data_IF_768746693875
#
_entry.id   IF_768746693875
#
_cell.length_a   1.000
_cell.length_b   1.000
_cell.length_c   1.000
_cell.angle_alpha   90.00
_cell.angle_beta   90.00
_cell.angle_gamma   90.00
#
_symmetry.space_group_name_H-M   'P 1'
#
loop_
_entity.id
_entity.type
_entity.pdbx_description
1 polymer ?
#
# COMPACT_ATOMS: atom_id res chain seq x y z
N UNK A 1 8.63 -4.73 -23.56
CA UNK A 1 8.38 -4.13 -22.20
C UNK A 1 8.39 -5.03 -21.35
N UNK A 2 9.36 -4.83 -20.12
CA UNK A 2 9.43 -5.18 -19.24
C UNK A 2 7.93 -5.58 -17.94
N UNK A 3 7.38 -6.84 -18.09
CA UNK A 3 6.20 -7.24 -17.69
C UNK A 3 6.39 -7.04 -15.98
N UNK A 4 7.74 -6.88 -15.71
CA UNK A 4 7.96 -7.01 -13.84
C UNK A 4 7.37 -5.51 -13.16
N UNK A 5 7.43 -4.39 -14.00
CA UNK A 5 7.83 -2.88 -13.55
C UNK A 5 6.18 -2.73 -12.50
N UNK A 6 6.66 -2.04 -12.00
CA UNK A 6 5.59 -1.59 -10.89
C UNK A 6 5.81 -0.18 -10.57
N UNK A 7 4.64 0.77 -10.15
CA UNK A 7 5.30 2.24 -10.10
C UNK A 7 4.34 2.69 -9.00
N UNK A 8 4.81 3.41 -8.28
CA UNK A 8 4.24 3.91 -7.08
C UNK A 8 3.91 5.49 -7.66
N UNK A 9 2.74 6.56 -7.59
CA UNK A 9 2.56 7.61 -7.99
C UNK A 9 2.68 8.20 -6.34
N UNK A 10 2.95 10.18 -6.49
CA UNK A 10 3.27 10.71 -5.37
C UNK A 10 3.82 10.20 -4.59
N UNK A 11 5.01 10.31 -4.98
CA UNK A 11 6.50 10.25 -3.94
C UNK A 11 6.30 11.24 -2.73
N UNK A 12 5.93 10.28 -1.76
CA UNK A 12 6.34 10.96 -0.28
C UNK A 12 5.52 11.35 0.23
N UNK A 13 3.85 11.41 -0.65
CA UNK A 13 2.71 11.78 -0.27
C UNK A 13 3.20 13.45 -0.72
N UNK A 14 3.65 13.92 -1.72
CA UNK A 14 3.96 15.55 -1.50
C UNK A 14 2.90 15.80 -2.26
N UNK A 15 2.03 15.01 -2.93
CA UNK A 15 0.95 15.91 -3.36
C UNK A 15 -0.50 15.69 -2.93
N UNK A 16 -1.56 16.26 -2.67
CA UNK A 16 -3.03 16.51 -1.88
C UNK A 16 -3.53 15.54 -3.20
N UNK A 17 -3.53 14.33 -3.02
CA UNK A 17 -4.34 13.04 -3.81
C UNK A 17 -3.94 11.40 -3.68
N UNK A 18 -5.40 10.73 -3.99
CA UNK A 18 -5.09 9.58 -3.77
C UNK A 18 -4.56 8.95 -5.26
N UNK A 19 -3.73 7.87 -5.00
CA UNK A 19 -3.31 7.16 -6.26
C UNK A 19 -3.82 6.28 -6.58
N UNK A 20 -4.60 6.05 -7.21
CA UNK A 20 -5.00 4.63 -7.22
C UNK A 20 -4.72 3.69 -8.74
N UNK A 21 -4.25 2.73 -8.71
CA UNK A 21 -3.53 2.05 -9.98
C UNK A 21 -4.82 0.82 -10.51
N UNK A 22 -4.31 -0.06 -11.64
CA UNK A 22 -4.98 -1.28 -12.09
C UNK A 22 -4.44 -2.20 -10.79
N UNK A 23 -5.61 -2.95 -10.80
CA UNK A 23 -5.25 -4.41 -9.42
C UNK A 23 -4.38 -5.22 -10.22
N UNK A 24 -3.12 -5.38 -10.90
CA UNK A 24 -2.07 -5.87 -11.14
C UNK A 24 -0.94 -5.47 -10.88
N UNK A 25 -1.10 -3.76 -10.54
CA UNK A 25 -0.01 -2.90 -9.96
C UNK A 25 0.18 -2.96 -8.51
N UNK A 26 -1.56 -2.89 -7.83
CA UNK A 26 -1.29 -3.37 -6.19
C UNK A 26 -0.83 -4.34 -6.31
N UNK A 27 -0.76 -5.92 -6.70
CA UNK A 27 -0.58 -6.82 -6.62
C UNK A 27 1.05 -6.97 -6.79
N UNK A 28 1.57 -6.33 -7.75
CA UNK A 28 3.06 -6.19 -7.92
C UNK A 28 3.75 -5.75 -6.53
N UNK A 29 3.09 -4.28 -6.19
CA UNK A 29 3.75 -3.57 -5.12
C UNK A 29 3.15 -4.39 -3.89
N UNK A 30 1.95 -5.05 -3.83
CA UNK A 30 1.91 -5.90 -2.36
C UNK A 30 3.20 -6.88 -2.14
N UNK A 31 3.45 -7.87 -3.56
CA UNK A 31 4.70 -8.59 -3.44
C UNK A 31 6.15 -8.41 -3.34
N UNK A 32 6.11 -7.10 -3.83
CA UNK A 32 7.32 -5.90 -3.70
C UNK A 32 7.68 -5.75 -1.59
N UNK A 33 6.46 -4.91 -1.14
CA UNK A 33 5.78 -5.17 -0.47
C UNK A 33 6.16 -5.99 1.24
N UNK A 34 6.21 -6.99 0.48
CA UNK A 34 6.31 -8.70 1.34
C UNK A 34 7.68 -8.88 1.13
N UNK A 35 8.55 -8.89 0.27
CA UNK A 35 9.93 -8.98 0.40
C UNK A 35 10.80 -8.37 0.86
N UNK A 36 11.97 -8.70 1.11
CA UNK A 36 12.93 -8.31 1.90
C UNK A 36 13.55 -6.71 1.96
N UNK A 37 12.80 -6.41 0.63
CA UNK A 37 13.81 -5.02 0.43
C UNK A 37 12.80 -3.84 0.69
N UNK A 38 11.45 -4.28 1.42
CA UNK A 38 10.56 -3.63 1.22
C UNK A 38 10.59 -2.40 1.86
N UNK A 39 11.69 -1.90 2.52
CA UNK A 39 12.48 -0.55 3.16
C UNK A 39 13.13 0.32 1.77
N UNK A 40 13.27 -0.24 0.60
CA UNK A 40 13.40 0.76 -0.84
C UNK A 40 12.22 1.22 -0.82
N UNK A 41 10.98 1.19 -0.58
CA UNK A 41 10.03 2.00 -0.31
C UNK A 41 10.26 3.15 0.62
N UNK A 42 10.04 4.66 0.61
CA UNK A 42 9.94 5.20 1.56
C UNK A 42 8.59 5.11 2.23
N UNK A 43 8.80 4.86 3.72
CA UNK A 43 8.22 5.15 4.69
C UNK A 43 6.78 5.75 4.67
N UNK A 44 7.33 6.78 4.43
CA UNK A 44 5.63 7.86 3.82
C UNK A 44 4.85 7.31 2.72
N UNK A 45 5.49 6.60 1.77
CA UNK A 45 4.87 6.11 0.54
C UNK A 45 4.25 4.62 1.02
N UNK A 46 4.92 3.63 1.89
CA UNK A 46 4.29 2.45 2.53
C UNK A 46 2.96 2.87 3.31
N UNK A 47 3.06 3.88 3.67
CA UNK A 47 1.53 4.37 4.88
C UNK A 47 0.96 4.61 3.96
N UNK A 48 0.99 5.70 2.91
CA UNK A 48 0.22 6.12 1.44
C UNK A 48 -0.30 4.45 1.19
N UNK A 49 0.09 4.26 0.57
CA UNK A 49 0.22 3.10 0.19
C UNK A 49 -1.07 1.88 0.81
N UNK A 50 -0.96 2.26 2.13
CA UNK A 50 -1.92 1.09 2.91
C UNK A 50 -3.60 2.05 3.27
N UNK A 51 -3.45 3.60 3.37
CA UNK A 51 -4.09 4.68 3.35
C UNK A 51 -5.17 4.32 2.14
N UNK A 52 -4.41 3.99 1.31
CA UNK A 52 -5.07 4.71 -0.30
C UNK A 52 -5.82 3.05 -0.58
N UNK A 53 -5.44 2.10 -0.61
CA UNK A 53 -5.87 0.88 -0.30
C UNK A 53 -7.25 0.02 0.66
N UNK A 54 -7.24 0.72 1.60
CA UNK A 54 -8.22 0.36 2.71
C UNK A 54 -9.32 1.77 2.29
N UNK A 55 -8.94 2.89 1.93
CA UNK A 55 -9.82 3.47 1.24
C UNK A 55 -10.69 2.95 -0.14
N UNK A 56 -10.09 2.48 -0.88
CA UNK A 56 -10.48 1.90 -2.03
C UNK A 56 -10.85 0.54 -2.16
N UNK A 57 -10.72 -0.37 -1.04
CA UNK A 57 -11.31 -1.61 -0.43
C UNK A 57 -13.06 -1.24 -0.14
N UNK A 58 -12.79 -0.03 0.76
CA UNK A 58 -14.02 0.13 1.66
C UNK A 58 -15.32 0.97 0.37
N UNK A 59 -14.81 1.51 -0.62
CA UNK A 59 -15.32 2.08 -2.06
C UNK A 59 -15.89 0.91 -2.97
N UNK A 60 -15.23 -0.72 -2.66
CA UNK A 60 -15.36 -1.26 -3.40
C UNK A 60 -14.84 -1.48 -4.95
N UNK A 61 -13.73 -0.17 -5.10
CA UNK A 61 -12.77 -0.08 -5.95
C UNK A 61 -11.01 -1.05 -6.15
N UNK A 62 -10.80 -1.86 -5.02
CA UNK A 62 -9.84 -2.35 -4.91
C UNK A 62 -10.83 -3.69 -4.52
N UNK A 63 -10.56 -5.01 -4.75
CA UNK A 63 -10.42 -6.03 -4.24
C UNK A 63 -10.08 -6.60 -2.46
N UNK A 64 -10.72 -6.65 -1.97
CA UNK A 64 -10.45 -7.34 -0.47
C UNK A 64 -9.01 -7.75 0.09
N UNK A 65 -9.13 -9.37 -0.79
CA UNK A 65 -8.33 -9.90 -1.08
C UNK A 65 -7.03 -9.50 -1.37
N UNK A 66 -6.55 -8.01 -2.61
CA UNK A 66 -5.61 -7.52 -2.60
C UNK A 66 -4.95 -6.72 -1.45
N UNK A 67 -6.41 -5.97 -0.89
CA UNK A 67 -6.40 -5.33 0.28
C UNK A 67 -5.53 -6.12 1.46
N UNK A 68 -5.36 -7.37 1.56
CA UNK A 68 -4.67 -8.23 2.74
C UNK A 68 -3.68 -8.67 2.43
N UNK A 69 -3.60 -8.86 1.11
CA UNK A 69 -1.95 -9.17 0.03
C UNK A 69 -1.15 -7.95 0.62
N UNK A 70 -1.45 -6.58 0.61
CA UNK A 70 -0.96 -5.58 1.45
C UNK A 70 -0.57 -5.27 2.28
N UNK A 71 -1.41 -5.31 3.21
CA UNK A 71 -1.39 -5.22 4.68
C UNK A 71 -0.11 -6.86 5.16
N UNK A 72 -0.20 -7.61 4.77
CA UNK A 72 0.43 -8.64 5.53
C UNK A 72 1.61 -8.63 5.28
N UNK A 73 2.77 -7.68 4.65
CA UNK A 73 3.95 -6.82 4.83
C UNK A 73 3.60 -6.15 6.24
N UNK A 74 2.96 -5.84 6.72
CA UNK A 74 3.16 -4.83 8.28
C UNK A 74 3.53 -6.10 9.42
N UNK A 75 3.46 -7.30 9.28
CA UNK A 75 4.45 -8.47 10.31
C UNK A 75 5.68 -8.38 10.17
N UNK A 76 6.04 -7.76 9.41
CA UNK A 76 7.64 -6.93 9.29
C UNK A 76 8.21 -5.79 9.19
N UNK A 77 7.19 -5.25 9.76
CA UNK A 77 7.14 -3.19 9.59
C UNK A 77 7.39 -2.85 11.25
N UNK A 78 8.37 -2.45 11.27
CA UNK A 78 8.95 -1.43 12.67
C UNK A 78 8.34 -0.36 12.84
N UNK A 79 8.11 0.61 11.77
CA UNK A 79 8.10 2.31 11.64
C UNK A 79 7.09 2.21 12.19
N UNK A 80 6.41 2.91 12.97
CA UNK A 80 4.88 2.94 13.23
C UNK A 80 4.27 4.66 12.23
N UNK A 81 4.84 5.00 11.65
CA UNK A 81 4.16 5.76 10.49
C UNK A 81 3.44 5.07 9.53
N UNK A 82 4.29 4.25 9.08
CA UNK A 82 3.61 2.75 7.97
C UNK A 82 2.56 2.04 8.88
N UNK A 83 2.56 2.32 10.23
CA UNK A 83 1.29 1.29 10.74
C UNK A 83 -0.13 2.24 11.16
N UNK A 84 0.10 3.44 11.56
CA UNK A 84 -0.38 4.90 11.68
C UNK A 84 -1.67 4.42 10.46
N UNK A 85 -1.80 4.08 9.09
CA UNK A 85 -2.85 3.71 8.68
C UNK A 85 -3.64 2.76 8.83
N UNK A 86 -2.98 1.39 8.86
CA UNK A 86 -3.74 -0.07 9.72
C UNK A 86 -4.44 0.32 11.05
N UNK A 87 -3.67 1.36 12.10
CA UNK A 87 -4.42 1.34 12.73
C UNK A 87 -5.89 1.93 13.05
N UNK A 88 -5.75 3.24 11.73
CA UNK A 88 -7.26 3.93 11.10
C UNK A 88 -7.92 2.70 11.11
N UNK A 89 -7.66 2.30 10.49
CA UNK A 89 -8.50 1.18 9.59
C UNK A 89 -9.29 0.13 10.66
N UNK A 90 -8.58 -0.24 11.61
CA UNK A 90 -9.04 -0.71 12.49
C UNK A 90 -10.03 -0.30 13.53
N UNK A 91 -9.56 1.41 13.72
CA UNK A 91 -10.45 2.26 14.68
C UNK A 91 -12.01 2.56 13.44
N UNK A 92 -12.12 2.23 12.42
CA UNK A 92 -12.83 2.69 11.63
C UNK A 92 -13.87 1.35 11.78
N UNK A 93 -13.14 -0.09 11.53
CA UNK A 93 -14.38 -0.81 11.69
C UNK A 93 -15.01 -1.32 12.70
#
# INVERSE_FOLDING_TARGET
VQKDQWIILNLQQAGYYRANYETENWRKIAQYLNSEEYKNIHILNRAQIIDDAFHFAIEKKLEFSVFWELINYLRKEEDYIAWYPMIKAFEFI
#
